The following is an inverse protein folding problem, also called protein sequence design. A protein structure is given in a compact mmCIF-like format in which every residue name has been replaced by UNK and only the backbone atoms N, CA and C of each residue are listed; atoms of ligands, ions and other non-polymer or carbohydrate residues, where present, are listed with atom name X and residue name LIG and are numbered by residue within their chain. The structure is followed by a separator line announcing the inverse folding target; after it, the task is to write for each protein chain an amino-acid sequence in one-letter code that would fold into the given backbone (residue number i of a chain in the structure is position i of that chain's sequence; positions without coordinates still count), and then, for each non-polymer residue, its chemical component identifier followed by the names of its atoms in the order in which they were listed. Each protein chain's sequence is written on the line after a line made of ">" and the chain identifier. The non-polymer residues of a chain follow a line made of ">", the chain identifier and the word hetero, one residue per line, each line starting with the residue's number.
data_IF_626955446206
#
_entry.id   IF_626955446206
#
_cell.length_a   1.000
_cell.length_b   1.000
_cell.length_c   1.000
_cell.angle_alpha   90.00
_cell.angle_beta   90.00
_cell.angle_gamma   90.00
#
_symmetry.space_group_name_H-M   'P 1'
#
loop_
_entity.id
_entity.type
_entity.pdbx_description
1 polymer ?
#
# COMPACT_ATOMS: atom_id res chain seq x y z
N UNK A 1 -33.01 12.44 4.28
CA UNK A 1 -31.46 13.12 4.50
C UNK A 1 -30.65 12.31 4.41
N UNK A 2 -29.62 12.57 4.01
CA UNK A 2 -27.99 11.60 4.02
C UNK A 2 -27.84 11.77 5.41
N UNK A 3 -27.24 10.94 6.07
CA UNK A 3 -26.24 10.93 7.15
C UNK A 3 -24.79 12.24 7.02
N UNK A 4 -24.44 12.33 8.13
CA UNK A 4 -23.14 13.07 7.75
C UNK A 4 -21.91 12.43 8.00
N UNK A 5 -21.04 12.17 6.73
CA UNK A 5 -20.53 11.05 7.53
C UNK A 5 -19.11 11.40 8.20
N UNK A 6 -18.33 11.29 8.70
CA UNK A 6 -17.50 11.54 9.53
C UNK A 6 -15.81 10.85 9.95
N UNK A 7 -14.86 11.00 9.87
CA UNK A 7 -13.69 10.52 9.85
C UNK A 7 -13.52 10.45 11.41
N UNK A 8 -13.18 9.52 12.39
CA UNK A 8 -12.72 9.41 14.16
C UNK A 8 -11.61 9.04 14.31
N UNK A 9 -11.02 8.33 13.13
CA UNK A 9 -9.45 8.03 13.68
C UNK A 9 -8.67 7.71 11.94
N UNK A 10 -7.52 7.70 12.12
CA UNK A 10 -6.51 7.57 10.82
C UNK A 10 -5.37 7.42 11.37
N UNK A 11 -4.99 6.10 11.32
CA UNK A 11 -3.74 5.25 11.22
C UNK A 11 -2.79 4.66 9.90
N UNK A 12 -1.81 4.56 10.03
CA UNK A 12 -1.00 4.16 9.11
C UNK A 12 0.24 3.42 9.95
N UNK A 13 0.83 2.77 8.87
CA UNK A 13 2.20 2.21 9.51
C UNK A 13 3.22 3.58 8.64
N UNK A 14 4.43 3.32 8.90
CA UNK A 14 5.71 3.45 7.98
C UNK A 14 5.51 2.95 6.63
N UNK A 15 5.53 2.92 5.76
CA UNK A 15 5.83 2.40 4.32
C UNK A 15 7.64 2.07 4.29
N UNK A 16 7.70 0.63 4.28
CA UNK A 16 8.39 -0.40 4.35
C UNK A 16 9.15 -0.19 2.73
N UNK A 17 10.59 -0.32 2.67
CA UNK A 17 10.92 -0.91 1.47
C UNK A 17 10.54 -2.58 0.58
N UNK A 18 10.91 -2.24 -0.42
CA UNK A 18 10.53 -3.24 -0.99
C UNK A 18 12.08 -4.20 -0.55
N UNK A 19 11.55 -5.47 0.27
CA UNK A 19 12.56 -5.99 0.55
C UNK A 19 13.13 -5.93 2.24
N UNK A 20 12.22 -4.73 2.80
CA UNK A 20 13.06 -3.99 3.87
C UNK A 20 12.71 -4.70 5.50
N UNK A 21 12.49 -3.61 6.12
CA UNK A 21 12.12 -3.73 7.70
C UNK A 21 10.65 -4.83 7.57
N UNK A 22 9.88 -4.22 6.73
CA UNK A 22 8.15 -4.55 6.98
C UNK A 22 8.36 -6.40 6.16
N UNK A 23 8.99 -6.38 5.24
CA UNK A 23 9.66 -7.64 4.46
C UNK A 23 9.38 -9.24 4.95
N UNK A 24 9.35 -9.32 6.36
CA UNK A 24 9.21 -10.65 6.92
C UNK A 24 7.31 -10.50 7.75
N UNK A 25 6.09 -9.77 7.58
CA UNK A 25 5.30 -9.49 7.98
C UNK A 25 4.03 -9.52 6.64
N UNK A 26 3.31 -10.24 6.70
CA UNK A 26 2.54 -10.65 5.85
C UNK A 26 1.50 -9.34 5.37
N UNK A 27 0.81 -8.87 4.43
CA UNK A 27 -0.39 -7.73 4.65
C UNK A 27 -1.66 -7.86 5.71
N UNK A 28 -2.11 -8.90 6.03
CA UNK A 28 -2.50 -8.97 7.10
C UNK A 28 -2.22 -8.44 8.50
N UNK A 29 -1.09 -8.96 8.45
CA UNK A 29 -0.35 -8.86 10.04
C UNK A 29 -0.12 -7.10 10.09
N UNK A 30 0.29 -6.48 8.76
CA UNK A 30 0.87 -5.24 8.83
C UNK A 30 -0.39 -4.29 9.27
N UNK A 31 -1.71 -5.24 8.36
CA UNK A 31 -2.77 -4.51 8.44
C UNK A 31 -3.75 -4.39 10.06
N UNK A 32 -3.15 -5.47 10.66
CA UNK A 32 -3.98 -5.91 11.85
C UNK A 32 -3.20 -5.46 13.52
N UNK A 33 -1.86 -4.79 13.07
CA UNK A 33 -1.15 -3.72 13.64
C UNK A 33 -1.94 -2.52 13.87
N UNK A 34 -2.10 -2.06 12.51
CA UNK A 34 -2.86 -0.60 12.33
C UNK A 34 -3.99 -0.52 12.35
N UNK A 35 -4.99 -1.38 12.47
CA UNK A 35 -6.19 -1.12 12.82
C UNK A 35 -6.74 -1.40 14.38
N UNK A 36 -5.83 -2.53 14.56
CA UNK A 36 -6.12 -2.51 16.29
C UNK A 36 -5.47 -1.01 16.63
N UNK A 37 -4.58 -0.35 16.44
CA UNK A 37 -3.99 1.12 16.89
C UNK A 37 -4.88 1.81 16.28
N UNK A 38 -5.99 1.71 14.86
CA UNK A 38 -6.96 2.88 14.67
C UNK A 38 -8.15 2.83 16.11
N UNK A 39 -8.44 1.84 15.98
CA UNK A 39 -9.72 1.44 17.10
C UNK A 39 -9.24 1.85 18.59
N UNK A 40 -7.87 1.13 19.15
CA UNK A 40 -7.71 1.48 20.52
C UNK A 40 -7.41 3.30 20.41
N UNK A 41 -7.32 4.11 19.29
CA UNK A 41 -6.87 5.40 19.73
C UNK A 41 -8.02 6.53 19.89
N UNK A 42 -9.40 5.80 19.96
CA UNK A 42 -10.84 6.46 19.99
C UNK A 42 -11.29 6.04 20.56
N UNK A 43 -10.97 4.61 21.34
CA UNK A 43 -11.80 3.91 22.88
C UNK A 43 -12.86 3.17 21.93
N UNK A 44 -13.21 3.15 20.43
CA UNK A 44 -14.05 2.25 20.18
C UNK A 44 -14.22 0.74 20.48
N UNK A 45 -15.71 0.58 20.64
CA UNK A 45 -15.85 -0.82 21.07
C UNK A 45 -15.49 -1.73 19.59
N UNK A 46 -15.14 -2.47 19.73
CA UNK A 46 -15.09 -3.39 18.67
C UNK A 46 -15.94 -4.35 18.03
N UNK A 47 -17.05 -3.96 19.08
CA UNK A 47 -18.45 -5.16 18.41
C UNK A 47 -19.56 -3.83 18.34
N UNK A 48 -18.98 -2.50 17.95
CA UNK A 48 -19.63 -1.66 17.21
C UNK A 48 -19.59 -1.25 16.24
N UNK A 49 -18.84 -2.04 15.61
CA UNK A 49 -18.24 -2.14 14.31
C UNK A 49 -19.09 -2.92 13.26
N UNK A 50 -19.98 -2.51 12.41
CA UNK A 50 -21.32 -2.71 11.67
C UNK A 50 -19.93 -3.72 10.23
N UNK A 51 -18.89 -3.08 9.95
CA UNK A 51 -18.35 -3.35 8.34
C UNK A 51 -17.19 -3.31 8.43
N UNK A 52 -15.98 -4.43 7.95
CA UNK A 52 -14.85 -3.74 7.35
C UNK A 52 -14.70 -4.03 5.70
N UNK A 53 -14.04 -2.88 5.17
CA UNK A 53 -13.57 -2.95 4.01
C UNK A 53 -12.47 -2.40 3.58
N UNK A 54 -11.75 -3.74 3.14
CA UNK A 54 -10.20 -3.31 3.13
C UNK A 54 -9.44 -3.30 1.24
N UNK A 55 -9.08 -2.40 1.12
CA UNK A 55 -8.52 -2.64 -0.25
C UNK A 55 -7.27 -3.74 -0.08
N UNK A 56 -7.56 -4.46 -1.27
CA UNK A 56 -5.93 -5.21 -1.26
C UNK A 56 -5.91 -6.06 -2.69
N UNK A 57 -4.67 -5.83 -3.51
CA UNK A 57 -4.52 -5.61 -4.63
C UNK A 57 -4.10 -7.25 -4.35
N UNK A 58 -2.76 -7.68 -3.97
CA UNK A 58 -1.71 -8.50 -4.07
C UNK A 58 -2.17 -10.06 -3.54
N UNK A 59 -3.82 -10.76 -3.35
CA UNK A 59 -4.48 -11.78 -2.37
C UNK A 59 -3.71 -12.62 -2.56
N UNK A 60 -3.16 -13.28 -3.73
CA UNK A 60 -2.72 -14.78 -3.50
C UNK A 60 -1.47 -14.69 -2.69
N UNK A 61 -1.36 -16.01 -1.96
CA UNK A 61 -0.74 -16.86 -0.93
C UNK A 61 -1.18 -16.38 0.36
N UNK A 62 -2.36 -15.29 0.36
CA UNK A 62 -2.70 -14.50 1.48
C UNK A 62 -3.47 -15.37 2.11
N UNK A 63 -3.98 -17.14 1.73
CA UNK A 63 -4.97 -17.22 2.67
C UNK A 63 -6.66 -16.15 2.23
N UNK A 64 -7.54 -17.39 2.59
CA UNK A 64 -9.03 -17.47 2.64
C UNK A 64 -9.01 -15.92 3.29
N UNK A 65 -9.73 -14.89 2.39
CA UNK A 65 -10.71 -13.60 3.02
C UNK A 65 -9.86 -12.61 3.99
N UNK A 66 -8.24 -12.49 3.02
CA UNK A 66 -8.18 -11.22 3.99
C UNK A 66 -8.34 -10.11 5.29
N UNK A 67 -9.70 -9.55 4.14
CA UNK A 67 -10.19 -8.21 5.39
C UNK A 67 -10.62 -9.31 6.80
N UNK A 68 -11.57 -10.73 6.72
CA UNK A 68 -11.99 -11.35 7.65
C UNK A 68 -10.26 -11.89 8.41
N UNK A 69 -9.40 -12.09 7.98
CA UNK A 69 -8.40 -12.29 9.05
C UNK A 69 -8.01 -11.09 9.67
N UNK A 70 -7.69 -9.91 9.01
CA UNK A 70 -7.63 -8.98 9.68
C UNK A 70 -8.35 -8.42 10.75
N UNK A 71 -9.96 -8.84 10.48
CA UNK A 71 -10.38 -8.40 11.37
C UNK A 71 -11.01 -9.21 12.66
N UNK A 72 -10.47 -10.33 13.04
CA UNK A 72 -9.92 -11.37 13.95
C UNK A 72 -9.12 -11.13 14.37
N UNK A 73 -7.70 -10.94 13.55
CA UNK A 73 -6.24 -10.96 14.55
C UNK A 73 -6.50 -8.86 15.01
N UNK A 74 -7.46 -8.46 14.91
CA UNK A 74 -7.62 -6.83 15.45
C UNK A 74 -8.44 -6.79 17.02
N UNK A 75 -8.87 -8.25 16.59
CA UNK A 75 -9.94 -8.01 17.95
C UNK A 75 -11.41 -7.32 17.52
N UNK A 76 -11.91 -7.48 15.94
CA UNK A 76 -13.37 -6.93 15.79
C UNK A 76 -14.40 -8.61 15.77
N UNK A 77 -15.52 -8.07 16.18
CA UNK A 77 -16.53 -9.26 16.46
C UNK A 77 -16.71 -10.18 14.89
N UNK A 78 -16.64 -11.78 15.14
CA UNK A 78 -16.25 -12.48 14.25
C UNK A 78 -17.77 -12.50 13.47
N UNK A 79 -18.78 -12.10 13.97
CA UNK A 79 -19.96 -11.37 13.19
C UNK A 79 -19.83 -10.28 12.09
N UNK A 80 -19.31 -9.49 12.45
CA UNK A 80 -19.07 -8.25 11.84
C UNK A 80 -18.93 -8.81 10.13
N UNK A 81 -19.15 -8.21 9.35
CA UNK A 81 -19.09 -8.71 7.78
C UNK A 81 -17.54 -8.13 6.98
N UNK A 82 -16.99 -9.19 6.64
CA UNK A 82 -15.25 -8.39 6.22
C UNK A 82 -15.43 -8.24 4.58
N UNK A 83 -14.72 -7.53 3.94
CA UNK A 83 -14.93 -7.50 2.13
C UNK A 83 -13.52 -6.86 2.03
N UNK A 84 -12.64 -7.91 1.29
CA UNK A 84 -11.85 -7.44 0.73
C UNK A 84 -12.18 -6.50 -0.91
N UNK A 85 -11.47 -5.73 -1.31
CA UNK A 85 -11.95 -5.01 -2.62
C UNK A 85 -10.86 -4.71 -3.70
N UNK A 86 -10.87 -5.19 -4.88
CA UNK A 86 -9.43 -4.57 -5.22
C UNK A 86 -9.81 -3.41 -7.16
N UNK A 87 -9.15 -2.08 -6.44
CA UNK A 87 -9.02 -1.48 -7.95
C UNK A 87 -7.94 -1.10 -8.20
N UNK A 88 -6.70 -2.39 -8.22
CA UNK A 88 -5.31 -1.87 -8.03
C UNK A 88 -4.76 -0.85 -7.06
N UNK A 89 -4.14 -0.01 -6.99
CA UNK A 89 -3.94 1.67 -7.00
C UNK A 89 -5.08 2.33 -6.00
N UNK A 90 -5.77 2.14 -6.65
CA UNK A 90 -7.24 3.21 -6.07
C UNK A 90 -7.97 2.12 -5.13
N UNK A 91 -7.61 0.83 -4.58
CA UNK A 91 -8.00 -0.17 -3.66
C UNK A 91 -8.51 0.17 -2.14
N UNK A 92 -7.62 1.40 -1.73
CA UNK A 92 -7.70 1.50 -0.56
C UNK A 92 -8.58 2.71 0.02
N UNK A 93 -8.39 4.05 -1.19
CA UNK A 93 -9.76 4.90 -1.14
C UNK A 93 -11.10 4.71 -2.14
N UNK A 94 -10.77 3.11 -2.57
CA UNK A 94 -12.64 2.83 -3.16
C UNK A 94 -13.16 2.22 -2.06
N UNK A 95 -12.44 1.59 -1.03
CA UNK A 95 -12.85 1.30 0.30
C UNK A 95 -13.19 1.69 1.27
N UNK A 96 -12.85 3.13 1.52
CA UNK A 96 -13.60 4.62 2.34
C UNK A 96 -15.02 5.34 1.31
N UNK A 97 -14.50 5.30 0.28
CA UNK A 97 -16.13 5.67 -0.66
C UNK A 97 -16.98 4.74 -0.09
N UNK A 98 -16.47 3.70 0.10
CA UNK A 98 -17.78 2.31 -0.07
C UNK A 98 -18.17 2.60 1.16
N UNK A 99 -17.49 2.98 2.29
CA UNK A 99 -17.60 3.06 3.66
C UNK A 99 -18.40 4.54 3.83
N UNK A 100 -18.17 5.54 3.25
CA UNK A 100 -18.78 6.88 3.38
C UNK A 100 -20.30 6.23 2.93
N UNK A 101 -20.39 6.09 1.56
CA UNK A 101 -21.31 5.15 1.10
C UNK A 101 -22.39 4.87 1.61
N UNK A 102 -22.32 3.68 2.63
CA UNK A 102 -22.91 3.03 3.18
C UNK A 102 -23.32 3.61 4.28
N UNK A 103 -22.14 4.41 5.63
CA UNK A 103 -22.48 5.48 6.22
C UNK A 103 -24.23 6.34 5.73
N UNK A 104 -24.00 6.90 4.92
CA UNK A 104 -24.54 8.24 3.92
C UNK A 104 -26.39 7.48 3.87
N UNK A 105 -26.15 6.42 3.27
CA UNK A 105 -27.37 5.88 2.97
C UNK A 105 -28.19 5.25 4.58
N UNK A 106 -27.40 5.14 5.64
CA UNK A 106 -28.00 4.65 6.76
C UNK A 106 -28.10 3.29 6.66
N UNK A 107 -26.89 2.70 5.83
CA UNK A 107 -26.86 1.05 5.85
C UNK A 107 -26.32 0.68 7.43
N UNK A 108 -25.14 1.16 7.75
CA UNK A 108 -23.97 1.22 8.62
C UNK A 108 -24.08 2.74 9.32
N UNK A 109 -23.38 2.16 10.64
CA UNK A 109 -23.47 3.73 11.46
C UNK A 109 -22.05 3.64 11.67
N UNK A 110 -20.94 2.50 11.86
CA UNK A 110 -19.72 2.13 12.20
C UNK A 110 -18.95 1.85 10.71
N UNK A 111 -17.99 2.00 9.85
CA UNK A 111 -17.15 1.26 9.20
C UNK A 111 -16.03 1.91 9.37
N UNK A 112 -14.72 0.24 9.29
CA UNK A 112 -13.52 0.40 9.17
C UNK A 112 -12.90 0.41 7.72
N UNK A 113 -12.42 1.43 7.26
CA UNK A 113 -12.08 1.24 5.65
C UNK A 113 -10.28 1.39 5.74
N UNK A 114 -9.87 1.06 4.54
CA UNK A 114 -8.33 1.16 4.27
C UNK A 114 -7.77 0.46 3.12
N UNK A 115 -6.36 0.11 3.47
CA UNK A 115 -5.74 -0.79 2.36
C UNK A 115 -4.87 -1.42 3.21
N UNK A 116 -4.30 -2.67 2.40
CA UNK A 116 -3.58 -3.48 3.08
C UNK A 116 -2.79 -3.82 1.96
N UNK A 117 -1.29 -3.83 2.14
CA UNK A 117 0.02 -4.82 1.05
C UNK A 117 0.89 -5.05 1.89
N UNK A 118 1.32 -5.97 0.67
CA UNK A 118 2.98 -6.67 1.68
C UNK A 118 3.58 -7.09 -0.43
N UNK A 119 4.03 -5.86 -0.53
CA UNK A 119 4.78 -5.88 -2.08
C UNK A 119 5.93 -7.31 -1.76
N UNK A 120 6.22 -7.45 -1.32
CA UNK A 120 7.81 -8.59 -0.61
C UNK A 120 6.95 -9.80 -0.70
N UNK A 121 6.21 -9.97 -0.01
CA UNK A 121 4.93 -11.23 0.25
C UNK A 121 4.47 -11.77 -1.57
N UNK A 122 5.13 -10.65 -2.23
CA UNK A 122 3.62 -11.41 -3.37
C UNK A 122 4.53 -12.76 -3.90
N UNK A 123 3.84 -13.80 -3.97
CA UNK A 123 4.25 -15.00 -4.62
C UNK A 123 4.31 -15.35 -5.97
N UNK A 124 5.60 -15.72 -6.32
CA UNK A 124 5.33 -16.72 -7.76
C UNK A 124 4.49 -17.61 -7.65
N UNK A 125 3.88 -17.99 -9.02
CA UNK A 125 3.19 -18.68 -9.15
C UNK A 125 2.80 -19.29 -10.58
N UNK A 126 2.32 -20.35 -10.38
CA UNK A 126 2.04 -21.64 -11.97
C UNK A 126 0.73 -21.36 -12.49
N UNK A 127 0.47 -20.61 -13.66
CA UNK A 127 -0.78 -21.46 -14.12
C UNK A 127 -1.41 -22.28 -14.64
N UNK A 128 -1.86 -23.05 -14.49
CA UNK A 128 -2.77 -24.68 -14.79
C UNK A 128 -1.64 -24.94 -15.43
N UNK A 129 -0.65 -26.24 -14.53
CA UNK A 129 -0.21 -27.00 -15.25
C UNK A 129 0.09 -28.27 -14.38
N UNK A 130 0.51 -29.08 -15.53
CA UNK A 130 0.98 -30.52 -14.88
C UNK A 130 2.44 -30.76 -14.74
N UNK A 131 2.66 -30.64 -13.02
CA UNK A 131 3.56 -30.44 -12.32
C UNK A 131 4.85 -31.16 -12.53
N UNK A 132 4.74 -31.99 -13.55
CA UNK A 132 5.85 -32.81 -14.54
C UNK A 132 7.10 -32.39 -15.15
N UNK A 133 5.99 -31.18 -16.16
CA UNK A 133 6.07 -30.47 -17.58
C UNK A 133 6.66 -28.99 -16.85
N UNK A 134 6.94 -29.02 -15.72
CA UNK A 134 7.25 -27.10 -15.52
C UNK A 134 8.38 -26.66 -15.56
N UNK A 135 8.43 -25.73 -16.40
CA UNK A 135 9.94 -25.05 -16.91
C UNK A 135 9.28 -23.60 -16.12
N UNK A 136 10.93 -22.83 -16.24
CA UNK A 136 11.15 -21.92 -15.11
C UNK A 136 10.60 -20.82 -15.99
N UNK A 137 10.07 -21.00 -17.49
CA UNK A 137 9.62 -19.59 -18.21
C UNK A 137 7.66 -19.58 -18.02
N UNK A 138 7.36 -20.71 -17.28
CA UNK A 138 6.16 -21.08 -16.70
C UNK A 138 6.08 -20.27 -15.61
N UNK A 139 6.72 -19.68 -14.81
CA UNK A 139 6.80 -19.39 -13.57
C UNK A 139 6.72 -17.86 -13.36
N UNK A 140 5.59 -17.19 -13.13
CA UNK A 140 4.59 -15.67 -13.18
C UNK A 140 4.97 -14.96 -11.61
N UNK A 141 5.41 -14.30 -12.25
CA UNK A 141 6.06 -13.29 -10.80
C UNK A 141 4.60 -12.64 -10.77
N UNK A 142 3.98 -12.63 -9.42
CA UNK A 142 2.24 -12.24 -9.27
C UNK A 142 2.31 -10.82 -8.98
N UNK A 143 3.80 -10.12 -7.86
CA UNK A 143 3.68 -9.08 -8.35
C UNK A 143 3.76 -7.82 -9.48
N UNK A 144 4.49 -8.07 -10.51
CA UNK A 144 4.68 -7.35 -11.52
C UNK A 144 3.03 -7.74 -11.97
N UNK A 145 2.72 -8.95 -12.81
CA UNK A 145 1.90 -9.64 -13.20
C UNK A 145 0.28 -9.03 -12.79
N UNK A 146 0.09 -9.15 -11.82
CA UNK A 146 -1.15 -8.71 -11.09
C UNK A 146 -1.57 -7.06 -10.61
N UNK A 147 -0.28 -6.66 -10.25
CA UNK A 147 0.13 -4.90 -9.80
C UNK A 147 0.49 -4.20 -10.45
N UNK A 148 1.75 -4.75 -11.10
CA UNK A 148 2.44 -3.33 -11.75
C UNK A 148 2.74 -3.63 -13.54
N UNK A 149 1.36 -4.63 -14.32
CA UNK A 149 1.52 -4.64 -15.60
C UNK A 149 0.24 -4.53 -16.21
N UNK A 150 -0.11 -3.57 -17.05
CA UNK A 150 -1.20 -2.98 -17.97
C UNK A 150 -1.50 -4.42 -18.64
N UNK A 151 -2.40 -4.59 -18.78
CA UNK A 151 -3.83 -5.66 -19.43
C UNK A 151 -3.84 -5.25 -20.80
N UNK A 152 -4.06 -4.16 -21.41
CA UNK A 152 -3.94 -4.04 -22.68
C UNK A 152 -2.88 -3.93 -23.34
N UNK A 153 -2.26 -3.12 -22.83
CA UNK A 153 -0.74 -2.92 -23.57
C UNK A 153 0.11 -4.10 -23.42
N UNK A 154 0.15 -4.88 -22.28
CA UNK A 154 0.88 -5.90 -21.64
C UNK A 154 1.80 -5.24 -21.24
N UNK A 155 2.56 -3.88 -20.56
CA UNK A 155 3.73 -3.23 -20.52
C UNK A 155 3.79 -2.93 -19.10
N UNK A 156 4.76 -2.81 -18.37
CA UNK A 156 4.70 -1.46 -17.00
C UNK A 156 4.01 -0.30 -16.74
N UNK A 157 3.59 0.18 -15.60
CA UNK A 157 3.26 1.51 -15.51
C UNK A 157 4.39 2.27 -15.42
N UNK A 158 5.39 2.08 -15.17
CA UNK A 158 6.67 3.16 -15.19
C UNK A 158 6.95 3.41 -17.12
N UNK A 159 6.58 2.12 -18.17
CA UNK A 159 6.24 2.73 -19.62
C UNK A 159 4.91 3.40 -19.92
N UNK A 160 4.24 3.34 -19.25
CA UNK A 160 2.73 4.15 -19.05
C UNK A 160 2.75 5.71 -18.63
N UNK A 161 3.49 5.39 -17.85
CA UNK A 161 4.24 6.81 -17.22
C UNK A 161 5.12 7.81 -17.99
N UNK A 162 5.73 7.02 -18.83
CA UNK A 162 6.98 7.71 -19.76
C UNK A 162 5.92 8.27 -21.05
N UNK A 163 4.84 7.74 -21.41
CA UNK A 163 4.06 7.95 -22.21
C UNK A 163 3.42 9.42 -22.29
N UNK A 164 3.01 8.59 -20.64
CA UNK A 164 2.04 10.13 -20.38
C UNK A 164 3.10 11.58 -20.36
N UNK A 165 4.32 11.18 -19.89
CA UNK A 165 5.36 12.71 -19.27
C UNK A 165 5.63 12.79 -21.20
N UNK A 166 5.80 12.03 -21.85
CA UNK A 166 5.49 12.58 -23.26
C UNK A 166 4.06 13.22 -24.07
N UNK A 167 2.93 12.71 -24.01
CA UNK A 167 1.86 13.20 -24.57
C UNK A 167 1.78 14.34 -23.77
N UNK A 168 2.11 14.76 -22.27
CA UNK A 168 1.62 16.20 -21.51
C UNK A 168 3.22 16.90 -21.40
N UNK A 169 3.69 16.99 -22.45
CA UNK A 169 5.28 17.77 -22.17
C UNK A 169 5.79 17.95 -20.77
N UNK A 170 5.55 16.58 -20.22
CA UNK A 170 6.24 16.95 -18.64
C UNK A 170 7.49 16.71 -18.95
N UNK A 171 8.42 17.78 -18.47
CA UNK A 171 10.05 17.40 -18.75
C UNK A 171 10.98 16.79 -17.47
N UNK A 172 12.13 16.11 -17.87
CA UNK A 172 13.14 15.53 -16.44
C UNK A 172 12.99 16.36 -15.75
N UNK A 173 12.79 17.74 -15.78
CA UNK A 173 13.49 18.81 -14.60
C UNK A 173 12.03 19.48 -14.02
N UNK A 174 10.59 19.11 -14.59
CA UNK A 174 9.51 19.42 -14.25
C UNK A 174 9.61 18.36 -13.05
N UNK A 175 9.48 16.51 -13.24
CA UNK A 175 9.53 15.70 -12.38
C UNK A 175 10.67 15.67 -11.29
N UNK A 176 11.46 16.08 -11.66
CA UNK A 176 12.63 16.44 -10.22
C UNK A 176 12.38 17.65 -9.50
N UNK A 177 12.02 18.69 -9.92
CA UNK A 177 11.23 19.68 -9.08
C UNK A 177 10.53 19.08 -8.13
N UNK A 178 8.99 18.37 -8.82
CA UNK A 178 8.42 17.77 -8.65
C UNK A 178 8.54 16.63 -7.35
N UNK A 179 9.58 16.08 -7.54
CA UNK A 179 10.26 14.85 -7.03
C UNK A 179 10.71 15.40 -5.29
N UNK A 180 11.55 16.72 -5.52
CA UNK A 180 12.34 17.42 -4.59
C UNK A 180 11.49 18.01 -3.86
N UNK A 181 10.36 18.67 -4.13
CA UNK A 181 9.42 19.38 -3.07
C UNK A 181 8.66 18.59 -2.03
N UNK A 182 8.40 16.97 -2.80
CA UNK A 182 7.44 16.10 -2.17
C UNK A 182 8.50 15.47 -1.26
N UNK A 183 9.55 15.68 -1.20
CA UNK A 183 10.57 15.00 -0.23
C UNK A 183 11.07 16.06 0.86
N UNK A 184 10.71 16.88 0.61
CA UNK A 184 11.14 18.53 1.41
C UNK A 184 9.53 18.51 2.43
N UNK A 185 8.20 18.33 1.75
CA UNK A 185 7.50 18.46 2.24
C UNK A 185 6.79 17.13 3.15
N UNK A 186 7.64 16.14 2.56
CA UNK A 186 7.65 14.77 4.08
C UNK A 186 8.56 15.33 4.89
N UNK A 187 9.57 15.65 4.84
CA UNK A 187 10.69 15.79 5.90
C UNK A 187 9.85 17.11 7.12
N UNK A 188 9.54 18.10 6.44
CA UNK A 188 9.11 19.02 7.03
C UNK A 188 8.02 18.81 7.62
N UNK A 189 6.64 17.69 7.11
CA UNK A 189 5.96 16.81 8.00
C UNK A 189 6.70 16.33 9.08
N UNK A 190 7.03 15.40 9.19
CA UNK A 190 8.22 14.98 10.30
C UNK A 190 8.44 15.93 11.72
N UNK A 191 9.20 17.23 10.67
CA UNK A 191 9.59 17.46 11.57
C UNK A 191 8.55 18.59 12.23
N UNK A 192 7.63 18.90 11.82
CA UNK A 192 6.78 19.62 12.33
C UNK A 192 5.47 18.51 13.41
N UNK A 193 5.47 17.61 12.88
CA UNK A 193 4.67 16.56 13.88
C UNK A 193 3.39 16.08 13.38
N UNK A 194 3.21 16.98 12.03
CA UNK A 194 2.00 16.84 11.44
C UNK A 194 1.54 15.75 10.89
N UNK A 195 2.48 14.61 10.55
CA UNK A 195 2.41 12.86 10.25
C UNK A 195 2.40 12.17 10.90
N UNK A 196 3.43 12.77 11.76
CA UNK A 196 3.79 11.29 12.89
C UNK A 196 2.73 10.92 13.94
N UNK A 197 1.87 11.77 14.20
CA UNK A 197 0.51 11.53 14.65
C UNK A 197 0.03 10.37 14.14
N UNK A 198 -0.29 9.79 12.98
CA UNK A 198 -1.14 8.78 12.17
C UNK A 198 -0.33 7.76 11.86
N UNK A 199 1.14 8.07 12.07
CA UNK A 199 2.18 6.86 11.85
C UNK A 199 2.20 6.58 13.14
N UNK A 200 2.01 4.77 13.15
CA UNK A 200 2.23 3.69 14.25
C UNK A 200 3.45 3.35 14.05
N UNK A 201 4.42 2.72 15.10
CA UNK A 201 5.19 2.14 15.31
C UNK A 201 5.19 0.68 15.40
N UNK A 202 5.90 0.24 14.39
CA UNK A 202 6.30 -1.19 14.07
C UNK A 202 7.00 -2.22 14.62
N UNK A 203 7.09 -3.04 15.74
CA UNK A 203 8.12 -3.77 16.11
C UNK A 203 8.02 -5.34 14.80
N UNK A 204 8.90 -5.38 13.97
CA UNK A 204 9.57 -6.68 13.64
C UNK A 204 10.83 -7.32 14.08
N UNK A 205 10.88 -8.32 12.95
CA UNK A 205 12.43 -8.53 13.20
C UNK A 205 13.15 -8.71 11.84
N UNK A 206 14.05 -8.81 11.84
CA UNK A 206 14.95 -8.40 10.64
C UNK A 206 15.50 -9.97 10.37
N UNK A 207 16.02 -9.71 8.91
CA UNK A 207 16.31 -11.17 8.30
C UNK A 207 17.28 -12.09 9.00
N UNK A 208 18.14 -11.52 10.00
CA UNK A 208 19.10 -12.02 10.91
C UNK A 208 18.67 -12.52 12.39
N UNK A 209 17.15 -11.98 12.68
CA UNK A 209 16.44 -12.58 13.63
C UNK A 209 16.88 -11.26 14.73
N UNK A 210 16.99 -10.32 14.26
CA UNK A 210 17.11 -9.33 15.73
C UNK A 210 15.90 -8.42 15.57
N UNK A 211 15.69 -7.80 16.47
CA UNK A 211 14.24 -7.39 17.09
C UNK A 211 14.58 -5.93 16.28
N UNK A 212 13.78 -4.81 15.34
CA UNK A 212 13.93 -3.62 14.77
C UNK A 212 12.53 -2.97 15.49
N UNK A 213 12.63 -1.83 15.17
CA UNK A 213 11.67 -0.69 15.05
C UNK A 213 11.64 0.34 14.01
N UNK A 214 10.52 0.17 13.37
CA UNK A 214 10.19 1.02 11.71
C UNK A 214 9.21 2.26 12.89
N UNK A 215 9.85 3.32 13.14
CA UNK A 215 8.98 4.30 13.14
C UNK A 215 8.54 5.65 12.05
N UNK A 216 9.68 5.53 10.84
CA UNK A 216 9.36 6.40 9.74
C UNK A 216 9.56 5.79 8.37
N UNK A 217 9.52 6.53 7.46
CA UNK A 217 9.54 5.82 6.21
C UNK A 217 10.50 5.49 5.25
N UNK A 218 10.99 4.04 5.21
CA UNK A 218 12.33 3.80 4.98
C UNK A 218 12.90 4.90 3.99
N UNK A 219 11.74 4.94 2.68
CA UNK A 219 12.53 5.66 1.87
C UNK A 219 13.34 7.02 2.10
N UNK A 220 13.11 7.86 2.78
CA UNK A 220 13.32 9.03 3.35
C UNK A 220 14.82 9.26 3.71
N UNK A 221 15.39 8.09 4.20
CA UNK A 221 17.01 7.95 4.17
C UNK A 221 17.92 7.95 2.99
N UNK A 222 17.22 7.54 1.64
CA UNK A 222 17.68 7.47 0.54
C UNK A 222 17.64 8.71 -0.08
N UNK A 223 16.59 10.10 0.55
CA UNK A 223 16.60 11.30 -0.62
C UNK A 223 17.90 12.11 -0.45
N UNK A 224 18.62 12.49 -1.72
CA UNK A 224 19.44 13.50 -1.45
C UNK A 224 19.24 14.50 -3.09
N UNK A 225 19.22 15.54 -2.97
CA UNK A 225 18.89 16.07 -3.81
C UNK A 225 19.63 17.01 -4.61
N UNK A 226 21.18 16.52 -4.34
CA UNK A 226 22.12 16.80 -5.44
C UNK A 226 22.46 15.92 -6.22
N UNK A 227 21.63 15.00 -6.04
CA UNK A 227 22.16 13.36 -6.85
C UNK A 227 20.58 13.18 -7.81
N UNK A 228 19.33 13.19 -7.30
CA UNK A 228 17.80 13.40 -8.41
C UNK A 228 18.49 13.69 -10.15
N UNK A 229 19.67 14.69 -10.01
CA UNK A 229 19.31 15.73 -11.30
C UNK A 229 20.27 14.24 -12.05
N UNK A 230 21.28 14.16 -11.50
CA UNK A 230 22.11 12.71 -12.46
C UNK A 230 21.44 11.55 -12.19
N UNK A 231 20.50 10.89 -12.19
CA UNK A 231 19.88 9.51 -12.02
C UNK A 231 19.45 9.63 -13.54
N UNK A 232 19.79 8.14 -13.44
CA UNK A 232 19.30 7.68 -15.33
C UNK A 232 17.79 7.37 -15.04
N UNK A 233 17.10 7.32 -16.42
CA UNK A 233 15.97 6.85 -16.89
C UNK A 233 16.05 5.03 -16.34
N UNK A 234 14.83 4.76 -15.99
CA UNK A 234 14.63 3.36 -15.41
C UNK A 234 13.65 2.47 -16.21
N UNK A 235 12.83 3.18 -17.07
CA UNK A 235 12.01 2.19 -17.87
C UNK A 235 12.16 2.35 -19.21
N UNK A 236 13.28 3.25 -19.72
CA UNK A 236 12.98 3.81 -21.22
C UNK A 236 14.45 4.20 -21.00
N UNK A 237 15.60 3.96 -22.09
CA UNK A 237 16.65 4.23 -22.08
C UNK A 237 16.17 5.83 -22.85
N UNK A 238 15.65 6.15 -23.69
CA UNK A 238 15.79 7.78 -23.64
C UNK A 238 14.77 8.25 -23.11
N UNK A 239 14.05 7.43 -22.09
CA UNK A 239 12.82 8.47 -20.66
C UNK A 239 13.14 9.36 -20.28
N UNK A 240 12.29 10.02 -19.28
CA UNK A 240 12.47 11.03 -18.01
C UNK A 240 12.82 10.23 -16.76
N UNK A 241 11.89 9.72 -16.50
CA UNK A 241 11.21 8.82 -15.32
C UNK A 241 12.29 7.97 -14.72
N UNK A 242 12.49 8.28 -13.37
CA UNK A 242 13.77 7.77 -12.43
C UNK A 242 13.18 7.14 -11.16
N UNK A 243 14.32 6.56 -10.37
CA UNK A 243 14.09 5.75 -9.55
C UNK A 243 13.73 6.91 -8.37
N UNK A 244 13.77 7.85 -8.44
CA UNK A 244 13.39 9.01 -6.99
C UNK A 244 12.40 9.82 -8.25
N UNK A 245 12.05 10.13 -9.34
CA UNK A 245 10.45 10.20 -9.66
C UNK A 245 9.40 9.31 -9.86
N UNK A 246 9.16 8.21 -9.85
CA UNK A 246 8.75 7.03 -9.81
C UNK A 246 8.46 6.62 -8.30
N UNK A 247 6.93 5.99 -8.46
CA UNK A 247 6.49 5.43 -7.05
C UNK A 247 7.46 4.17 -6.85
N UNK A 248 8.27 3.90 -5.34
CA UNK A 248 8.69 2.64 -5.24
C UNK A 248 7.89 1.51 -4.97
N UNK A 249 8.36 0.25 -5.36
CA UNK A 249 7.63 -1.14 -4.93
C UNK A 249 8.13 -0.98 -3.18
N UNK A 250 6.78 -1.05 -2.60
CA UNK A 250 6.86 -0.99 -0.86
C UNK A 250 6.28 -1.56 0.01
N UNK A 251 6.28 -2.10 0.76
CA UNK A 251 5.34 -3.19 1.94
C UNK A 251 4.70 -1.84 2.72
#
# INVERSE_FOLDING_TARGET
>A
MFNNVVIVSAKRTPIGNFRGKLSSLSAVEIGSITLKKAIESVKLDPDLIDELIIGHVLQAGCGQAPAKQLAYKSGINMKTPCTSINKVCSSGIKAICLAAQSIELGINEVVVAGGIESMSQAPYYIKNKDLEKIKESDITNGLFYDGLTDFKENTSMGILAEMCAKKYNISREMQDEFTNESYIKTLEGYNKEHITKNIIKINTIDSFGKSIQLEKDENLSKYNADKIKDLKPVFDINGTITAASSSPVSD
#
